data_IF_127203580482
#
_entry.id   IF_127203580482
#
_cell.length_a   1.000
_cell.length_b   1.000
_cell.length_c   1.000
_cell.angle_alpha   90.00
_cell.angle_beta   90.00
_cell.angle_gamma   90.00
#
_symmetry.space_group_name_H-M   'P 1'
#
loop_
_entity.id
_entity.type
_entity.pdbx_description
1 polymer ?
#
# COMPACT_ATOMS: atom_id res chain seq x y z
N UNK A 1 3.46 2.18 -19.86
CA UNK A 1 3.71 0.77 -19.62
C UNK A 1 4.18 0.13 -18.55
N UNK A 2 5.03 0.60 -17.70
CA UNK A 2 5.17 0.06 -16.23
C UNK A 2 4.56 -0.20 -15.30
N UNK A 3 3.19 -0.03 -15.51
CA UNK A 3 2.09 -0.84 -14.60
C UNK A 3 1.56 -1.89 -14.41
N UNK A 4 1.47 -2.42 -15.40
CA UNK A 4 0.88 -3.79 -15.66
C UNK A 4 2.44 -4.81 -15.45
N UNK A 5 3.48 -4.48 -15.41
CA UNK A 5 4.68 -4.91 -14.95
C UNK A 5 4.54 -5.24 -13.85
N UNK A 6 4.58 -3.96 -12.86
CA UNK A 6 4.53 -3.82 -11.37
C UNK A 6 3.92 -4.47 -10.71
N UNK A 7 2.39 -4.63 -11.25
CA UNK A 7 1.38 -5.29 -10.75
C UNK A 7 1.64 -7.21 -10.84
N UNK A 8 2.05 -7.52 -11.67
CA UNK A 8 2.64 -8.56 -12.06
C UNK A 8 3.56 -9.00 -10.87
N UNK A 9 4.58 -8.42 -10.39
CA UNK A 9 5.36 -8.58 -10.29
C UNK A 9 4.71 -8.74 -8.60
N UNK A 10 3.91 -7.75 -8.09
CA UNK A 10 3.28 -8.02 -6.87
C UNK A 10 2.63 -9.02 -7.07
N UNK A 11 2.09 -9.48 -7.75
CA UNK A 11 1.07 -10.89 -7.74
C UNK A 11 2.11 -12.22 -7.33
N UNK A 12 3.45 -11.88 -7.91
CA UNK A 12 4.01 -12.92 -8.02
C UNK A 12 4.71 -12.73 -6.66
N UNK A 13 5.02 -12.00 -5.93
CA UNK A 13 5.46 -11.54 -4.86
C UNK A 13 7.30 -11.60 -5.48
N UNK A 14 7.68 -11.13 -6.54
CA UNK A 14 8.77 -10.92 -6.53
C UNK A 14 9.43 -9.36 -6.23
N UNK A 15 9.87 -9.04 -5.21
CA UNK A 15 10.69 -8.21 -4.87
C UNK A 15 11.09 -7.77 -5.64
N UNK A 16 12.42 -7.87 -6.67
CA UNK A 16 13.06 -7.55 -7.38
C UNK A 16 12.43 -6.82 -8.61
N UNK A 17 11.54 -7.97 -9.01
CA UNK A 17 10.98 -7.44 -10.31
C UNK A 17 10.01 -6.07 -9.84
N UNK A 18 9.74 -5.76 -8.38
CA UNK A 18 8.95 -4.77 -8.40
C UNK A 18 10.06 -3.60 -8.11
N UNK A 19 10.88 -3.64 -7.43
CA UNK A 19 12.08 -2.90 -6.93
C UNK A 19 12.07 -2.04 -8.37
N UNK A 20 12.76 -3.11 -9.69
CA UNK A 20 12.76 -2.77 -10.79
C UNK A 20 12.22 -1.42 -11.88
N UNK A 21 10.58 -2.02 -11.52
CA UNK A 21 9.40 -1.22 -11.66
C UNK A 21 9.39 0.06 -11.28
N UNK A 22 9.75 0.16 -9.77
CA UNK A 22 9.75 1.74 -9.53
C UNK A 22 10.82 2.35 -9.61
N UNK A 23 11.82 2.02 -9.63
CA UNK A 23 13.10 2.55 -10.02
C UNK A 23 12.90 2.84 -12.00
N UNK A 24 12.13 2.15 -12.27
CA UNK A 24 11.63 2.64 -13.96
C UNK A 24 10.74 3.75 -14.02
N UNK A 25 10.49 4.36 -12.53
CA UNK A 25 9.26 4.90 -12.70
C UNK A 25 7.48 4.38 -12.45
N UNK A 26 7.63 3.55 -12.41
CA UNK A 26 6.14 3.13 -12.40
C UNK A 26 5.04 3.41 -11.18
N UNK A 27 4.00 4.42 -11.60
CA UNK A 27 2.84 4.54 -11.03
C UNK A 27 2.61 3.81 -9.57
N UNK A 28 2.39 4.18 -8.48
CA UNK A 28 2.13 3.63 -7.42
C UNK A 28 0.96 4.00 -7.17
N UNK A 29 -0.24 4.90 -8.05
CA UNK A 29 -1.37 5.00 -7.44
C UNK A 29 -2.42 4.50 -8.45
N UNK A 30 -2.26 3.11 -9.26
CA UNK A 30 -3.32 3.07 -10.19
C UNK A 30 -3.59 1.94 -9.57
N UNK A 31 -4.92 2.22 -9.95
CA UNK A 31 -6.62 1.53 -9.55
C UNK A 31 -6.85 0.20 -10.79
N UNK A 32 -6.31 -0.71 -9.49
CA UNK A 32 -6.93 -2.37 -10.38
C UNK A 32 -8.03 -1.99 -11.19
N UNK A 33 -8.53 -2.80 -12.38
CA UNK A 33 -10.16 -3.32 -12.41
C UNK A 33 -11.72 -2.92 -11.27
N UNK A 34 -10.77 -3.41 -10.02
CA UNK A 34 -11.25 -3.33 -8.82
C UNK A 34 -11.02 -2.04 -7.91
N UNK A 35 -10.59 -0.48 -8.15
CA UNK A 35 -10.22 -0.05 -7.46
C UNK A 35 -9.38 -0.18 -6.51
N UNK A 36 -8.68 -1.09 -6.58
CA UNK A 36 -8.02 -1.58 -5.54
C UNK A 36 -6.28 -0.54 -5.78
N UNK A 37 -5.38 -0.74 -5.28
CA UNK A 37 -4.29 -0.30 -5.03
C UNK A 37 -3.39 -1.38 -5.13
N UNK A 38 -1.76 -1.14 -5.63
CA UNK A 38 -0.91 -1.88 -5.60
C UNK A 38 -0.60 -2.64 -4.31
N UNK A 39 -0.98 -1.86 -3.25
CA UNK A 39 -0.84 -2.47 -1.92
C UNK A 39 -1.86 -3.37 -1.14
N UNK A 40 -3.47 -3.58 -1.47
CA UNK A 40 -4.40 -3.71 -1.09
C UNK A 40 -4.00 -5.45 -1.95
N UNK A 41 -3.05 -5.24 -3.09
CA UNK A 41 -2.81 -6.77 -4.09
C UNK A 41 -1.71 -7.42 -3.44
N UNK A 42 -0.85 -6.61 -2.48
CA UNK A 42 0.37 -7.05 -1.87
C UNK A 42 -0.18 -7.77 -0.59
N UNK A 43 -1.25 -6.94 0.15
CA UNK A 43 -1.87 -7.76 1.26
C UNK A 43 -2.44 -8.73 0.99
N UNK A 44 -3.63 -8.62 0.36
CA UNK A 44 -4.29 -9.82 -0.03
C UNK A 44 -2.96 -11.25 -0.06
N UNK A 45 -2.15 -11.05 -1.08
CA UNK A 45 -1.22 -12.31 -0.79
C UNK A 45 0.16 -12.48 0.21
N UNK A 46 -0.02 -11.31 1.17
CA UNK A 46 0.64 -11.65 2.39
C UNK A 46 2.73 -11.34 2.02
N UNK A 47 2.84 -11.06 0.97
CA UNK A 47 3.71 -10.52 0.92
C UNK A 47 4.58 -9.32 1.20
N UNK A 48 5.06 -10.06 2.34
CA UNK A 48 5.81 -8.93 3.27
C UNK A 48 6.98 -7.78 2.64
N UNK A 49 7.64 -8.26 1.87
CA UNK A 49 8.93 -7.88 1.25
C UNK A 49 8.59 -6.63 0.15
N UNK A 50 7.16 -7.14 -0.71
CA UNK A 50 6.79 -6.10 -1.72
C UNK A 50 6.13 -5.32 -0.99
N UNK A 51 5.36 -5.41 0.28
CA UNK A 51 4.42 -4.70 1.05
C UNK A 51 5.37 -3.65 1.38
N UNK A 52 6.34 -3.86 2.30
CA UNK A 52 7.66 -2.91 2.74
C UNK A 52 8.63 -2.20 1.51
N UNK A 53 8.46 -2.71 0.32
CA UNK A 53 9.16 -1.73 -0.73
C UNK A 53 7.61 -0.63 -1.30
N UNK A 54 6.54 -1.04 -1.53
CA UNK A 54 5.39 0.00 -1.71
C UNK A 54 5.43 0.77 -0.53
N UNK A 55 5.63 0.55 0.86
CA UNK A 55 5.50 1.31 1.78
C UNK A 55 6.44 2.48 1.64
N UNK A 56 7.93 2.43 1.74
CA UNK A 56 9.36 2.99 1.14
C UNK A 56 8.74 3.87 -0.11
N UNK A 57 8.54 3.20 -1.11
CA UNK A 57 8.43 4.10 -1.80
C UNK A 57 6.96 5.07 -1.71
N UNK A 58 6.56 5.02 -0.78
CA UNK A 58 5.19 6.23 -0.79
C UNK A 58 4.21 5.57 -1.13
N UNK A 59 3.72 4.35 -1.11
CA UNK A 59 2.83 4.17 -1.74
C UNK A 59 1.41 4.70 -0.14
N UNK A 60 0.26 4.91 -0.82
CA UNK A 60 -0.55 5.28 -0.37
C UNK A 60 -1.36 4.24 0.87
N UNK A 61 -0.75 4.07 1.66
CA UNK A 61 -1.49 3.22 3.17
C UNK A 61 -3.14 3.32 3.64
N UNK A 62 -3.51 4.72 3.47
CA UNK A 62 -4.54 4.88 3.64
C UNK A 62 -5.88 5.43 2.72
N UNK A 63 -5.42 4.79 1.59
CA UNK A 63 -6.15 4.27 0.26
C UNK A 63 -7.13 3.22 0.73
N UNK A 64 -8.58 3.49 0.52
CA UNK A 64 -9.65 2.88 0.56
C UNK A 64 -10.29 1.95 -0.86
N UNK A 65 -10.54 0.16 -0.89
CA UNK A 65 -11.36 0.03 -1.58
C UNK A 65 -12.19 0.76 -1.82
N UNK A 66 -13.31 0.27 -3.20
CA UNK A 66 -14.80 0.47 -3.09
C UNK A 66 -15.51 -0.10 -2.09
N UNK A 67 -15.60 -0.92 -1.56
CA UNK A 67 -16.01 -1.64 -0.57
C UNK A 67 -15.67 -0.72 0.91
N UNK A 68 -14.75 0.27 0.91
CA UNK A 68 -14.36 1.09 2.13
C UNK A 68 -13.10 0.08 2.86
N UNK A 69 -12.83 -1.03 2.35
CA UNK A 69 -11.76 -1.56 2.77
C UNK A 69 -10.38 -1.11 3.36
N UNK A 70 -9.50 -0.95 4.02
CA UNK A 70 -8.02 -0.92 3.76
C UNK A 70 -7.42 -1.81 3.36
N UNK A 71 -5.89 -1.74 3.17
CA UNK A 71 -5.13 -2.86 2.64
C UNK A 71 -5.06 -3.83 3.75
N UNK A 72 -4.95 -3.36 4.85
CA UNK A 72 -4.52 -4.76 6.20
C UNK A 72 -6.22 -5.07 6.91
N UNK A 73 -7.35 -4.65 6.38
CA UNK A 73 -8.48 -5.58 6.52
C UNK A 73 -8.81 -6.37 4.81
N UNK A 74 -7.85 -6.22 4.08
CA UNK A 74 -7.78 -7.46 2.52
C UNK A 74 -7.05 -8.55 2.74
N UNK A 75 -6.36 -8.86 3.96
CA UNK A 75 -5.35 -9.75 4.33
C UNK A 75 -6.03 -11.08 4.86
N UNK A 76 -5.77 -12.31 3.85
CA UNK A 76 -6.53 -13.14 3.59
C UNK A 76 -6.47 -13.98 4.64
N UNK A 77 -7.75 -14.88 5.10
CA UNK A 77 -7.47 -14.90 6.78
C UNK A 77 -6.46 -16.07 7.13
N UNK A 78 -5.80 -16.80 6.36
CA UNK A 78 -4.79 -17.78 7.26
C UNK A 78 -3.22 -16.98 7.37
N UNK A 79 -3.36 -15.87 7.18
CA UNK A 79 -2.34 -14.75 6.94
C UNK A 79 -2.62 -13.56 7.89
N UNK A 80 -3.85 -13.04 8.42
CA UNK A 80 -4.15 -12.47 9.06
C UNK A 80 -3.82 -11.94 10.32
N UNK A 81 -2.61 -12.32 10.85
CA UNK A 81 -1.68 -12.67 12.23
C UNK A 81 -0.23 -11.81 11.53
N UNK A 82 -0.27 -12.22 10.29
CA UNK A 82 1.37 -11.96 9.78
C UNK A 82 2.16 -10.42 9.98
N UNK A 83 3.33 -10.40 9.53
CA UNK A 83 3.91 -9.35 10.09
C UNK A 83 3.35 -8.32 9.19
N UNK A 84 2.60 -8.93 7.95
CA UNK A 84 2.26 -7.56 6.39
C UNK A 84 1.38 -6.87 7.37
N UNK A 85 -0.33 -7.73 8.19
CA UNK A 85 -1.21 -6.76 8.67
C UNK A 85 -0.70 -5.83 9.94
N UNK A 86 0.61 -5.90 10.23
CA UNK A 86 0.99 -5.15 11.33
C UNK A 86 1.98 -4.15 10.85
N UNK A 87 2.45 -4.39 9.52
CA UNK A 87 3.30 -2.99 8.61
C UNK A 87 2.18 -2.25 8.25
N UNK A 88 1.38 -3.18 7.83
CA UNK A 88 0.29 -2.03 6.99
C UNK A 88 -0.61 -1.31 8.73
N UNK A 89 -0.91 -1.65 9.29
CA UNK A 89 -1.76 -0.93 10.37
C UNK A 89 -0.31 0.16 10.72
N UNK A 90 0.67 0.15 10.96
CA UNK A 90 1.26 0.98 11.14
C UNK A 90 1.88 2.46 10.25
N UNK A 91 1.58 1.69 9.21
CA UNK A 91 1.51 2.39 7.98
C UNK A 91 0.66 3.72 8.28
N UNK A 92 -0.67 2.79 7.97
CA UNK A 92 -2.40 3.48 8.17
C UNK A 92 -2.21 4.61 9.53
N UNK A 93 -1.50 4.30 10.65
CA UNK A 93 -1.85 5.01 11.46
C UNK A 93 -0.63 6.16 11.32
N UNK A 94 0.78 5.87 11.09
CA UNK A 94 1.39 6.81 10.33
C UNK A 94 0.72 8.36 9.87
N UNK A 95 -0.17 7.51 8.45
CA UNK A 95 -0.63 8.32 7.37
C UNK A 95 -1.61 9.04 8.22
N UNK A 96 -3.10 8.26 8.90
CA UNK A 96 -3.48 9.19 9.90
C UNK A 96 -3.00 10.26 10.94
N UNK A 97 -2.00 9.97 11.38
CA UNK A 97 -1.35 11.48 12.24
C UNK A 97 -0.82 11.94 11.73
N UNK A 98 -0.33 11.89 10.52
CA UNK A 98 0.50 12.78 9.53
C UNK A 98 -0.81 14.17 8.63
N UNK A 99 -2.14 12.89 8.38
CA UNK A 99 -2.83 14.20 8.01
C UNK A 99 -3.45 14.89 9.34
N UNK A 100 -3.43 14.43 10.23
CA UNK A 100 -4.02 15.27 11.92
C UNK A 100 -3.44 16.17 11.96
N UNK A 101 -2.09 15.71 11.98
CA UNK A 101 -1.04 16.70 12.35
C UNK A 101 -0.99 18.20 11.32
N UNK A 102 -0.99 17.80 9.77
CA UNK A 102 -2.15 19.04 9.11
C UNK A 102 -2.34 19.67 9.19
N UNK A 103 -3.73 19.01 10.26
CA UNK A 103 -5.02 19.94 9.88
C UNK A 103 -4.63 20.68 11.21
N UNK A 104 -4.29 20.26 12.46
CA UNK A 104 -3.56 21.46 13.37
C UNK A 104 -3.07 22.53 13.06
N UNK A 105 -1.77 22.72 12.27
CA UNK A 105 -1.05 23.09 11.92
C UNK A 105 -2.11 24.66 11.45
N UNK A 106 -2.97 24.28 10.45
CA UNK A 106 -4.12 25.19 10.01
C UNK A 106 -5.21 25.92 10.99
N UNK A 107 -5.05 25.42 12.07
CA UNK A 107 -5.90 25.78 12.82
C UNK A 107 -5.29 26.46 14.03
N UNK A 108 -3.97 27.08 14.28
CA UNK A 108 -2.77 27.87 14.50
C UNK A 108 -2.66 28.76 14.09
N UNK A 109 -2.89 29.03 12.80
CA UNK A 109 -2.99 30.78 12.05
C UNK A 109 -4.01 31.58 12.31
N UNK A 110 -5.33 31.60 13.13
CA UNK A 110 -5.70 32.62 13.13
C UNK A 110 -6.19 33.12 14.41
#
# INVERSE_FOLDING_TARGET
MGTVELLLAIRLGDVAACRECLEAGASLGVHLLTRETPLHLAARRAHLGVTKLLLAHGADASARTPSGKLASDLVDPPHRHSMVREALRTAERDAAQATEAARLASSSSS
#
